data_IF_442551820989
#
_entry.id   IF_442551820989
#
_cell.length_a   1.000
_cell.length_b   1.000
_cell.length_c   1.000
_cell.angle_alpha   90.00
_cell.angle_beta   90.00
_cell.angle_gamma   90.00
#
_symmetry.space_group_name_H-M   'P 1'
#
loop_
_entity.id
_entity.type
_entity.pdbx_description
1 polymer ?
#
# COMPACT_ATOMS: atom_id res chain seq x y z
N UNK A 1 0.84 -6.74 16.86
CA UNK A 1 1.16 -7.62 16.30
C UNK A 1 2.03 -7.78 15.60
N UNK A 2 2.77 -8.79 15.20
CA UNK A 2 3.99 -8.85 14.32
C UNK A 2 3.75 -7.88 13.17
N UNK A 3 4.54 -7.11 12.53
CA UNK A 3 4.97 -6.48 11.30
C UNK A 3 5.18 -7.58 10.50
N UNK A 4 4.53 -8.02 9.49
CA UNK A 4 4.77 -8.64 8.05
C UNK A 4 6.41 -8.18 6.89
N UNK A 5 7.29 -9.42 7.35
CA UNK A 5 8.95 -8.47 6.42
C UNK A 5 8.69 -9.10 5.70
N UNK A 6 9.41 -7.93 4.47
CA UNK A 6 9.45 -8.09 3.62
C UNK A 6 10.78 -9.20 3.30
N UNK A 7 10.72 -10.47 2.58
CA UNK A 7 12.13 -11.10 2.01
C UNK A 7 12.92 -10.21 1.72
N UNK A 8 14.16 -9.50 2.49
CA UNK A 8 15.55 -9.23 1.60
C UNK A 8 16.45 -9.69 0.93
N UNK A 9 16.23 -11.27 0.79
CA UNK A 9 16.66 -11.81 0.30
C UNK A 9 16.69 -11.91 -1.62
N UNK A 10 15.62 -11.13 -1.91
CA UNK A 10 14.40 -11.21 -2.81
C UNK A 10 15.63 -10.74 -4.39
N UNK A 11 15.31 -11.56 -5.39
CA UNK A 11 16.08 -10.81 -6.39
C UNK A 11 15.26 -10.18 -7.58
N UNK A 12 15.52 -9.64 -8.62
CA UNK A 12 14.83 -9.15 -10.00
C UNK A 12 13.89 -10.23 -10.01
N UNK A 13 13.03 -10.16 -11.23
CA UNK A 13 11.64 -11.07 -11.68
C UNK A 13 10.70 -11.28 -10.67
N UNK A 14 9.67 -12.41 -11.06
CA UNK A 14 7.95 -12.16 -10.83
C UNK A 14 8.09 -13.34 -10.05
N UNK A 15 7.79 -12.93 -8.67
CA UNK A 15 7.98 -14.07 -7.66
C UNK A 15 6.42 -14.16 -6.95
N UNK A 16 6.19 -14.95 -6.02
CA UNK A 16 4.68 -15.06 -5.60
C UNK A 16 4.43 -14.24 -4.43
N UNK A 17 3.87 -13.65 -3.80
CA UNK A 17 3.44 -13.23 -3.09
C UNK A 17 3.70 -12.94 -1.96
N UNK A 18 3.92 -15.06 -1.63
CA UNK A 18 4.53 -15.02 -0.33
C UNK A 18 6.23 -15.44 -0.26
N UNK A 19 6.50 -15.26 -0.96
CA UNK A 19 7.88 -15.35 -1.04
C UNK A 19 8.62 -14.11 -0.86
N UNK A 20 8.05 -12.73 -1.27
CA UNK A 20 8.60 -11.62 -0.95
C UNK A 20 7.55 -11.16 0.32
N UNK A 21 6.49 -11.85 0.75
CA UNK A 21 6.25 -11.24 1.87
C UNK A 21 5.70 -12.24 2.87
N UNK A 22 6.98 -13.30 3.07
CA UNK A 22 6.19 -14.43 4.15
C UNK A 22 5.36 -14.05 5.16
N UNK A 23 3.91 -15.28 5.12
CA UNK A 23 3.47 -14.98 6.74
C UNK A 23 1.99 -13.56 6.34
N UNK A 24 1.98 -13.06 4.91
CA UNK A 24 0.67 -12.41 4.96
C UNK A 24 -0.21 -12.61 4.69
N UNK A 25 -0.55 -13.88 4.12
CA UNK A 25 -1.55 -14.64 4.44
C UNK A 25 -2.38 -15.24 6.35
N UNK A 26 -1.35 -14.52 6.98
CA UNK A 26 -2.00 -14.53 8.31
C UNK A 26 -1.84 -13.43 8.97
N UNK A 27 -1.86 -12.00 7.76
CA UNK A 27 -2.06 -10.82 8.08
C UNK A 27 -3.61 -10.46 8.44
N UNK A 28 -4.38 -10.48 9.30
CA UNK A 28 -5.81 -9.61 9.39
C UNK A 28 -5.97 -8.17 8.74
N UNK A 29 -5.30 -8.08 8.47
CA UNK A 29 -5.07 -6.80 7.30
C UNK A 29 -5.20 -6.93 5.83
N UNK A 30 -4.34 -8.05 5.73
CA UNK A 30 -4.52 -8.65 4.22
C UNK A 30 -5.73 -9.59 4.04
N UNK A 31 -5.97 -9.88 5.15
CA UNK A 31 -7.24 -11.25 5.48
C UNK A 31 -8.69 -9.88 4.63
N UNK A 32 -8.77 -9.03 5.60
CA UNK A 32 -9.60 -7.98 5.09
C UNK A 32 -9.39 -7.62 4.08
N UNK A 33 -8.68 -7.58 3.65
CA UNK A 33 -8.40 -6.91 1.66
C UNK A 33 -9.78 -7.57 1.12
N UNK A 34 -9.51 -8.91 0.98
CA UNK A 34 -10.48 -9.75 0.67
C UNK A 34 -11.21 -10.40 0.48
N UNK A 35 -12.32 -10.73 0.16
CA UNK A 35 -13.65 -11.43 0.63
C UNK A 35 -13.16 -12.92 0.06
N UNK A 36 -13.52 -14.21 1.01
CA UNK A 36 -13.51 -15.33 0.15
C UNK A 36 -13.67 -15.29 -0.91
N UNK A 37 -12.51 -16.59 -1.68
CA UNK A 37 -12.76 -17.02 -3.25
C UNK A 37 -11.68 -16.31 -3.68
N UNK A 38 -11.86 -14.26 -3.60
CA UNK A 38 -10.77 -13.47 -4.33
C UNK A 38 -9.19 -13.96 -3.94
N UNK A 39 -9.08 -14.00 -1.98
CA UNK A 39 -8.22 -14.34 -1.46
C UNK A 39 -7.00 -15.43 -2.33
N UNK A 40 -7.92 -16.29 -2.54
CA UNK A 40 -6.80 -17.86 -2.94
C UNK A 40 -6.50 -17.33 -4.25
N UNK A 41 -7.35 -16.59 -5.47
CA UNK A 41 -6.83 -16.24 -6.47
C UNK A 41 -5.59 -15.46 -6.87
N UNK A 42 -5.46 -14.20 -5.23
CA UNK A 42 -5.21 -13.39 -5.70
C UNK A 42 -3.55 -14.09 -5.43
N UNK A 43 -3.37 -15.30 -3.94
CA UNK A 43 -2.32 -15.55 -3.55
C UNK A 43 -1.73 -16.31 -4.42
N UNK A 44 -2.51 -17.28 -5.51
CA UNK A 44 -2.33 -17.86 -6.54
C UNK A 44 -1.44 -17.12 -7.72
N UNK A 45 -2.20 -16.01 -8.15
CA UNK A 45 -1.92 -15.51 -9.59
C UNK A 45 -0.84 -14.27 -9.77
N UNK A 46 -1.62 -13.42 -8.74
CA UNK A 46 -0.98 -12.04 -8.36
C UNK A 46 0.78 -12.64 -8.24
N UNK A 47 1.58 -11.53 -8.92
CA UNK A 47 2.70 -11.93 -8.21
C UNK A 47 3.48 -10.01 -8.02
N UNK A 48 4.66 -10.56 -7.40
CA UNK A 48 5.46 -9.07 -6.64
C UNK A 48 6.73 -9.03 -8.15
N UNK A 49 6.17 -7.95 -9.13
CA UNK A 49 7.57 -8.13 -9.91
C UNK A 49 8.85 -7.17 -9.22
N UNK A 50 9.92 -7.64 -9.05
CA UNK A 50 10.69 -7.25 -8.49
C UNK A 50 11.64 -6.38 -9.26
N UNK A 51 11.67 -5.06 -9.52
CA UNK A 51 12.66 -4.36 -10.36
C UNK A 51 13.64 -4.19 -9.90
N UNK A 52 14.97 -3.88 -10.99
CA UNK A 52 16.11 -3.24 -9.89
C UNK A 52 16.41 -1.84 -9.99
N UNK A 53 15.24 -1.13 -10.30
CA UNK A 53 15.05 0.18 -9.87
C UNK A 53 14.93 0.84 -8.85
N UNK A 54 15.38 2.20 -8.41
CA UNK A 54 14.91 2.73 -7.01
C UNK A 54 13.52 3.28 -7.18
N UNK A 55 12.60 2.30 -6.58
CA UNK A 55 10.98 3.13 -6.66
C UNK A 55 10.82 2.50 -5.84
N UNK A 56 9.31 3.07 -5.41
CA UNK A 56 8.14 2.39 -4.62
C UNK A 56 7.81 1.54 -5.05
N UNK A 57 6.06 0.91 -4.70
CA UNK A 57 5.61 -0.05 -5.19
C UNK A 57 4.43 0.62 -6.13
N UNK A 58 3.93 -0.24 -6.88
CA UNK A 58 2.53 0.12 -7.81
C UNK A 58 2.04 -0.99 -8.22
N UNK A 59 0.52 -0.91 -8.91
CA UNK A 59 0.44 -1.79 -9.56
C UNK A 59 0.44 -1.68 -10.44
N UNK A 60 0.70 -2.64 -11.52
CA UNK A 60 0.36 -3.02 -13.20
C UNK A 60 -1.22 -3.71 -12.97
N UNK A 61 -1.66 -2.79 -13.42
CA UNK A 61 -2.72 -2.81 -14.14
C UNK A 61 -3.05 -3.59 -15.31
N UNK A 62 -2.47 -3.34 -16.45
CA UNK A 62 -2.59 -4.58 -17.52
C UNK A 62 -2.66 -5.82 -17.33
N UNK A 63 -1.56 -6.27 -15.82
CA UNK A 63 -1.04 -7.80 -15.73
C UNK A 63 -1.76 -8.65 -14.35
N UNK A 64 -2.26 -7.20 -13.88
CA UNK A 64 -2.61 -7.80 -12.34
C UNK A 64 -2.16 -7.61 -11.48
N UNK A 65 -0.95 -7.45 -11.63
CA UNK A 65 0.43 -7.67 -10.56
C UNK A 65 0.72 -6.43 -9.64
N UNK A 66 1.70 -6.54 -8.50
CA UNK A 66 2.43 -5.81 -7.87
C UNK A 66 3.60 -5.41 -8.49
N UNK A 67 4.06 -4.42 -8.71
CA UNK A 67 5.73 -3.91 -9.07
C UNK A 67 6.10 -3.29 -8.13
N UNK A 68 7.90 -3.57 -7.44
CA UNK A 68 8.41 -3.14 -6.46
C UNK A 68 9.87 -2.97 -6.65
N UNK A 69 10.30 -1.98 -6.39
CA UNK A 69 11.69 -1.35 -6.29
C UNK A 69 12.47 -2.20 -5.59
N UNK A 70 13.51 -3.12 -6.43
CA UNK A 70 14.52 -3.91 -5.69
C UNK A 70 15.38 -3.23 -4.16
N UNK A 71 15.71 -1.89 -4.34
CA UNK A 71 15.87 -1.15 -3.19
C UNK A 71 15.12 -0.98 -2.01
N UNK A 72 13.83 -0.70 -2.67
CA UNK A 72 13.08 -0.23 -1.30
C UNK A 72 12.89 -1.62 -0.82
N UNK A 73 12.48 -2.63 -1.42
CA UNK A 73 12.24 -3.63 -0.43
C UNK A 73 13.48 -4.23 0.61
N UNK A 74 14.39 -4.12 0.25
CA UNK A 74 15.55 -4.25 1.03
C UNK A 74 15.97 -3.25 1.85
N UNK A 75 15.68 -2.11 1.93
CA UNK A 75 16.32 -0.98 2.70
C UNK A 75 15.46 -0.54 3.41
N UNK A 76 14.25 -0.59 2.86
CA UNK A 76 13.04 0.08 3.37
C UNK A 76 12.53 0.18 4.80
N UNK A 77 12.10 1.04 5.22
CA UNK A 77 11.68 1.12 6.80
C UNK A 77 10.51 -0.27 6.66
N UNK A 78 10.92 -1.37 7.83
CA UNK A 78 9.89 -2.68 7.41
C UNK A 78 8.26 -2.29 7.78
N UNK A 79 8.01 -1.42 8.76
CA UNK A 79 6.60 -0.95 8.56
C UNK A 79 6.33 -0.33 7.54
N UNK A 80 6.84 0.72 6.75
CA UNK A 80 6.25 1.17 5.55
C UNK A 80 6.05 0.53 4.61
N UNK A 81 7.18 -0.31 4.17
CA UNK A 81 7.09 -1.29 2.79
C UNK A 81 6.05 -2.57 3.61
N UNK A 82 5.27 -2.58 4.46
CA UNK A 82 4.31 -3.74 4.74
C UNK A 82 3.01 -2.83 4.52
N UNK A 83 2.86 -1.68 4.95
CA UNK A 83 1.76 -1.18 4.96
C UNK A 83 1.79 -0.43 2.97
N UNK A 84 2.81 -0.88 2.44
CA UNK A 84 2.46 -0.38 1.00
C UNK A 84 2.21 -1.52 0.24
N UNK A 85 2.76 -2.47 0.26
CA UNK A 85 2.21 -3.92 0.09
C UNK A 85 0.52 -4.07 0.06
N UNK A 86 0.13 -3.39 1.63
CA UNK A 86 -1.31 -3.79 1.50
C UNK A 86 -2.44 -2.70 0.60
N UNK A 87 -1.74 -1.76 0.88
CA UNK A 87 -2.13 -0.71 -0.19
C UNK A 87 -2.08 -1.25 -1.61
N UNK A 88 -1.38 -1.53 -2.39
CA UNK A 88 -1.10 -1.94 -3.46
C UNK A 88 -1.99 -3.22 -3.93
N UNK A 89 -2.13 -4.12 -2.88
CA UNK A 89 -3.18 -5.47 -2.73
C UNK A 89 -4.73 -5.11 -2.77
N UNK A 90 -4.95 -3.49 -2.24
CA UNK A 90 -6.77 -3.16 -1.85
C UNK A 90 -6.12 -2.45 -3.47
N UNK A 91 -5.44 -2.04 -4.15
CA UNK A 91 -5.40 -1.72 -6.09
C UNK A 91 -6.01 -2.98 -6.61
N UNK A 92 -4.91 -4.06 -6.31
CA UNK A 92 -5.46 -5.68 -6.74
C UNK A 92 -6.63 -6.17 -6.77
N UNK A 93 -7.17 -5.63 -5.44
CA UNK A 93 -8.82 -5.98 -5.00
C UNK A 93 -9.70 -4.97 -5.72
N UNK A 94 -9.78 -3.79 -5.85
CA UNK A 94 -10.30 -2.73 -7.31
C UNK A 94 -10.21 -3.10 -8.12
N UNK A 95 -8.96 -3.83 -8.77
CA UNK A 95 -9.19 -3.96 -10.49
C UNK A 95 -9.84 -5.25 -10.83
N UNK A 96 -9.78 -6.54 -9.91
CA UNK A 96 -10.86 -7.25 -10.21
C UNK A 96 -12.63 -6.89 -9.90
N UNK A 97 -12.65 -5.80 -8.89
CA UNK A 97 -14.01 -5.30 -9.72
C UNK A 97 -14.33 -4.68 -10.17
N UNK A 98 -13.01 -4.27 -11.29
CA UNK A 98 -13.30 -3.20 -12.62
C UNK A 98 -13.32 -1.69 -12.27
N UNK A 99 -12.67 -1.25 -11.19
CA UNK A 99 -13.03 -0.03 -10.84
C UNK A 99 -11.77 0.32 -11.43
N UNK A 100 -11.67 2.06 -12.35
CA UNK A 100 -11.11 3.30 -12.76
C UNK A 100 -10.20 3.59 -11.42
N UNK A 101 -9.14 2.83 -11.51
CA UNK A 101 -7.65 2.96 -10.53
C UNK A 101 -7.13 4.86 -10.97
N UNK A 102 -7.38 5.20 -12.04
CA UNK A 102 -6.71 6.50 -12.83
C UNK A 102 -7.49 7.33 -13.40
N UNK A 103 -8.62 7.43 -12.38
CA UNK A 103 -9.58 8.89 -12.63
C UNK A 103 -9.28 9.71 -12.33
N UNK A 104 -8.96 10.51 -13.45
CA UNK A 104 -8.67 12.09 -13.98
C UNK A 104 -9.36 12.65 -13.41
N UNK A 105 -10.45 12.59 -13.28
CA UNK A 105 -11.68 13.88 -12.63
C UNK A 105 -11.40 14.08 -11.21
N UNK A 106 -10.79 12.98 -10.46
CA UNK A 106 -10.22 13.48 -9.15
C UNK A 106 -8.57 13.39 -9.17
N UNK A 107 -8.08 14.59 -8.14
CA UNK A 107 -6.47 14.55 -8.02
C UNK A 107 -6.21 13.26 -7.34
N UNK A 108 -5.10 13.14 -7.20
CA UNK A 108 -4.55 11.78 -6.11
C UNK A 108 -5.11 11.73 -5.03
N UNK A 109 -4.69 12.64 -4.20
CA UNK A 109 -5.34 12.43 -2.80
C UNK A 109 -6.96 12.73 -2.52
N UNK A 110 -7.31 12.91 -3.57
CA UNK A 110 -9.15 12.75 -4.02
C UNK A 110 -9.86 11.98 -4.57
N UNK A 111 -8.89 10.70 -4.95
CA UNK A 111 -9.80 9.85 -5.27
C UNK A 111 -10.10 8.52 -4.52
N UNK A 112 -11.20 8.05 -4.61
CA UNK A 112 -11.50 6.73 -4.04
C UNK A 112 -11.28 5.97 -4.00
N UNK A 113 -10.69 5.50 -4.62
CA UNK A 113 -9.69 4.15 -4.94
C UNK A 113 -8.94 4.32 -4.28
N UNK A 114 -7.57 5.35 -4.48
CA UNK A 114 -6.70 5.98 -3.52
C UNK A 114 -6.81 6.33 -1.68
N UNK A 115 -8.45 6.56 -1.78
CA UNK A 115 -8.47 7.00 0.00
C UNK A 115 -8.83 6.14 0.24
N UNK A 116 -9.57 4.31 -0.80
CA UNK A 116 -9.52 2.81 0.19
C UNK A 116 -8.52 2.30 0.38
N UNK A 117 -7.72 2.85 -0.21
CA UNK A 117 -6.27 2.02 -0.31
C UNK A 117 -5.35 2.32 0.68
N UNK A 118 -5.43 3.74 1.01
CA UNK A 118 -5.06 4.31 2.26
C UNK A 118 -5.38 4.15 3.58
N UNK A 119 -6.75 3.90 3.78
CA UNK A 119 -7.55 3.68 4.29
C UNK A 119 -7.20 2.33 5.30
N UNK A 120 -6.91 1.24 4.37
CA UNK A 120 -6.46 0.10 4.92
C UNK A 120 -4.84 0.33 5.66
N UNK A 121 -4.29 1.21 5.11
CA UNK A 121 -2.91 0.96 5.22
C UNK A 121 -2.88 1.82 6.69
N UNK A 122 -4.07 2.95 7.05
CA UNK A 122 -3.80 4.02 8.02
C UNK A 122 -4.77 2.72 9.27
N UNK A 123 -5.24 1.91 8.81
CA UNK A 123 -6.37 0.63 9.87
C UNK A 123 -5.16 0.02 10.65
N UNK A 124 -4.20 -0.58 9.59
CA UNK A 124 -3.14 -1.30 10.13
C UNK A 124 -2.31 -0.44 10.69
N UNK A 125 -1.93 0.95 10.34
CA UNK A 125 -1.00 1.53 10.89
C UNK A 125 -1.12 1.64 12.86
N UNK A 126 -2.73 2.36 12.75
CA UNK A 126 -3.15 2.32 14.00
C UNK A 126 -2.85 0.96 14.83
N UNK A 127 -3.54 -0.02 14.29
CA UNK A 127 -3.30 -1.67 14.80
C UNK A 127 -2.32 -1.45 15.34
N UNK A 128 -1.07 -1.04 14.33
CA UNK A 128 0.35 -1.55 15.01
C UNK A 128 1.01 -0.28 15.76
N UNK A 129 -0.01 0.35 16.52
CA UNK A 129 0.70 1.44 17.22
C UNK A 129 0.85 3.11 16.84
N UNK A 130 0.53 3.14 15.87
CA UNK A 130 1.38 4.47 14.86
C UNK A 130 0.55 5.51 15.62
N UNK A 131 1.21 6.58 15.78
CA UNK A 131 0.68 8.02 16.32
C UNK A 131 0.52 8.55 14.86
N UNK A 132 -0.76 9.45 15.11
CA UNK A 132 -1.18 10.29 14.34
C UNK A 132 -0.22 10.84 13.42
N UNK A 133 0.87 11.65 13.94
CA UNK A 133 2.09 12.00 13.52
C UNK A 133 2.45 11.25 12.18
N UNK A 134 3.38 9.91 12.52
CA UNK A 134 3.93 9.42 12.25
C UNK A 134 3.11 8.28 10.78
N UNK A 135 1.29 8.80 11.24
CA UNK A 135 0.81 8.33 10.09
C UNK A 135 0.96 9.18 9.62
N UNK A 136 0.41 10.59 9.73
CA UNK A 136 0.60 11.83 8.73
C UNK A 136 1.84 11.75 7.87
N UNK A 137 3.17 11.33 8.52
CA UNK A 137 3.95 11.14 7.51
C UNK A 137 4.62 10.33 6.13
N UNK A 138 3.71 8.85 6.95
CA UNK A 138 3.35 7.73 6.13
C UNK A 138 2.90 8.37 4.43
N UNK A 139 1.80 9.26 4.86
CA UNK A 139 0.75 9.67 4.04
C UNK A 139 1.44 10.50 3.08
N UNK A 140 2.57 11.29 3.31
CA UNK A 140 3.25 12.53 2.41
C UNK A 140 3.89 11.56 1.60
N UNK A 141 3.47 11.41 0.03
CA UNK A 141 4.26 11.48 -1.00
C UNK A 141 4.71 12.61 -1.86
N UNK A 142 5.76 12.82 -2.16
CA UNK A 142 6.83 13.44 -3.09
C UNK A 142 6.42 14.50 -4.07
N UNK A 143 5.32 13.42 -4.85
CA UNK A 143 4.33 14.12 -5.79
C UNK A 143 3.09 14.82 -5.56
N UNK A 144 2.46 15.29 -4.09
CA UNK A 144 1.76 15.99 -3.49
C UNK A 144 2.34 17.38 -3.02
N UNK A 145 1.70 18.26 -3.01
CA UNK A 145 1.57 19.81 -2.49
C UNK A 145 1.21 19.34 -0.63
N UNK A 146 1.92 20.79 -0.24
CA UNK A 146 0.90 20.45 1.06
C UNK A 146 -0.36 20.95 1.37
N UNK A 147 -1.45 21.41 0.71
CA UNK A 147 -2.55 21.34 0.35
C UNK A 147 -3.27 20.28 0.43
N UNK A 148 -2.89 18.98 -0.65
CA UNK A 148 -2.95 17.90 -0.96
C UNK A 148 -3.05 17.02 0.52
N UNK A 149 -1.67 16.65 0.96
CA UNK A 149 -1.02 16.21 2.46
C UNK A 149 -2.17 16.53 3.01
N UNK A 150 -2.66 17.55 3.38
CA UNK A 150 -3.58 18.06 4.57
C UNK A 150 -4.92 17.28 4.40
N UNK A 151 -5.22 17.41 3.26
CA UNK A 151 -7.10 16.88 2.66
C UNK A 151 -7.35 15.87 2.74
N UNK A 152 -5.64 14.68 2.16
CA UNK A 152 -5.38 13.09 2.47
C UNK A 152 -5.54 12.85 3.96
N UNK A 153 -4.93 13.91 4.85
CA UNK A 153 -5.13 13.60 5.96
C UNK A 153 -6.24 13.77 6.68
N UNK A 154 -6.94 14.75 6.47
CA UNK A 154 -8.40 14.62 6.55
C UNK A 154 -9.51 13.95 5.99
N UNK A 155 -9.42 13.44 4.70
CA UNK A 155 -10.30 12.43 4.66
C UNK A 155 -9.56 10.84 5.56
N UNK A 156 -8.50 10.70 6.00
CA UNK A 156 -8.37 9.27 6.77
C UNK A 156 -8.54 9.34 7.98
N UNK A 157 -9.35 10.89 8.46
CA UNK A 157 -9.32 11.12 9.83
C UNK A 157 -7.82 11.45 10.90
N UNK A 158 -6.97 11.56 10.27
CA UNK A 158 -5.62 11.64 10.54
C UNK A 158 -5.29 13.36 10.85
N UNK A 159 -5.15 13.25 12.08
CA UNK A 159 -4.30 14.20 12.12
C UNK A 159 -3.05 14.99 12.00
N UNK A 160 -2.95 16.22 11.28
CA UNK A 160 -1.52 16.31 10.13
C UNK A 160 -1.29 17.67 11.83
N UNK A 161 0.10 17.44 11.62
CA UNK A 161 0.99 18.25 12.71
C UNK A 161 1.02 19.42 12.21
N UNK A 162 0.66 20.05 10.56
CA UNK A 162 0.99 20.78 10.34
C UNK A 162 -0.81 22.11 10.30
N UNK A 163 -1.42 21.26 11.13
CA UNK A 163 -2.94 22.13 11.25
C UNK A 163 -2.87 23.02 12.60
N UNK A 164 -1.62 23.24 12.99
CA UNK A 164 -1.31 24.00 14.36
C UNK A 164 -0.57 25.07 14.35
N UNK A 165 -0.63 25.46 12.73
CA UNK A 165 -0.09 26.93 12.49
C UNK A 165 -1.40 27.85 12.23
N UNK A 166 -2.39 28.53 13.50
CA UNK A 166 -2.66 29.61 13.58
C UNK A 166 -2.50 30.39 14.41
#
# INVERSE_FOLDING_TARGET
MPVVRANRKVKPGKHAILDVFPGLDQSAAFRSIFPDGLREEVLRDCRIDVVPEDMYMYIDDDAGNVVAGLGYLKTGDEKIVYLDVLHELTHIRQWHAGKELWDRRYNYVDRPTEIEAYQVAVDEARRLGMTDREIAEYLRVEWTSREEHERLCHHLGVRSPESRAV
#
